data_IF_002270015315
#
_entry.id   IF_002270015315
#
_cell.length_a   1.000
_cell.length_b   1.000
_cell.length_c   1.000
_cell.angle_alpha   90.00
_cell.angle_beta   90.00
_cell.angle_gamma   90.00
#
_symmetry.space_group_name_H-M   'P 1'
#
loop_
_entity.id
_entity.type
_entity.pdbx_description
1 polymer ?
#
# COMPACT_ATOMS: atom_id res chain seq x y z
N UNK A 1 29.12 6.05 -8.01
CA UNK A 1 28.34 6.21 -6.74
C UNK A 1 26.91 6.42 -6.24
N UNK A 2 26.06 6.68 -7.19
CA UNK A 2 24.50 7.09 -6.76
C UNK A 2 24.31 5.04 -7.01
N UNK A 3 24.46 4.78 -8.19
CA UNK A 3 23.88 3.42 -8.61
C UNK A 3 24.73 2.23 -7.65
N UNK A 4 25.51 2.33 -6.79
CA UNK A 4 26.29 1.48 -6.46
C UNK A 4 25.82 1.49 -5.09
N UNK A 5 25.33 2.50 -4.16
CA UNK A 5 24.39 2.73 -3.01
C UNK A 5 23.40 2.16 -3.09
N UNK A 6 22.09 1.90 -4.21
CA UNK A 6 21.25 1.64 -4.53
C UNK A 6 21.67 0.35 -4.40
N UNK A 7 22.20 -0.48 -4.79
CA UNK A 7 22.92 -2.00 -5.03
C UNK A 7 23.07 -2.46 -3.74
N UNK A 8 23.58 -2.00 -2.81
CA UNK A 8 24.18 -2.57 -1.58
C UNK A 8 22.77 -2.26 -0.75
N UNK A 9 21.62 -1.05 -1.07
CA UNK A 9 20.58 -1.32 -0.23
C UNK A 9 19.73 -2.19 -0.72
N UNK A 10 19.58 -3.26 -1.87
CA UNK A 10 18.96 -4.04 -2.35
C UNK A 10 19.29 -5.43 -2.07
N UNK A 11 20.82 -5.56 -1.59
CA UNK A 11 21.58 -6.65 -1.80
C UNK A 11 21.13 -6.85 -0.19
N UNK A 12 21.05 -5.76 0.90
CA UNK A 12 21.04 -6.20 2.53
C UNK A 12 19.28 -6.02 2.97
N UNK A 13 18.70 -5.39 1.62
CA UNK A 13 16.89 -5.59 2.03
C UNK A 13 16.24 -6.79 2.75
N UNK A 14 17.02 -8.28 2.31
CA UNK A 14 16.42 -9.77 2.66
C UNK A 14 16.93 -9.93 4.05
N UNK A 15 17.86 -9.47 4.68
CA UNK A 15 18.36 -9.93 6.16
C UNK A 15 17.91 -9.26 6.75
N UNK A 16 17.41 -7.98 6.22
CA UNK A 16 16.60 -7.14 7.53
C UNK A 16 15.31 -7.88 7.47
N UNK A 17 14.56 -8.47 6.70
CA UNK A 17 13.37 -9.36 6.89
C UNK A 17 13.57 -10.55 7.87
N UNK A 18 14.48 -11.23 8.52
CA UNK A 18 14.55 -12.02 8.54
C UNK A 18 14.56 -12.61 10.16
N UNK A 19 14.86 -11.07 10.57
CA UNK A 19 14.83 -10.30 12.39
C UNK A 19 13.69 -9.75 12.58
N UNK A 20 12.68 -9.57 11.81
CA UNK A 20 11.51 -8.56 11.95
C UNK A 20 10.17 -9.57 12.31
N UNK A 21 10.09 -11.22 12.11
CA UNK A 21 9.12 -11.71 12.08
C UNK A 21 8.72 -11.82 13.77
N UNK A 22 9.19 -11.82 14.96
CA UNK A 22 8.76 -11.75 16.33
C UNK A 22 9.36 -10.34 17.07
N UNK A 23 9.32 -9.63 16.36
CA UNK A 23 9.70 -7.81 17.13
C UNK A 23 8.83 -7.83 17.96
N UNK A 24 8.68 -7.08 18.83
CA UNK A 24 8.26 -6.20 19.85
C UNK A 24 7.97 -5.15 19.55
N UNK A 25 7.07 -4.65 19.07
CA UNK A 25 6.84 -3.37 18.21
C UNK A 25 7.22 -1.74 19.44
N UNK A 26 7.39 -1.85 20.20
CA UNK A 26 7.42 -0.45 21.53
C UNK A 26 8.37 0.31 20.85
N UNK A 27 8.15 1.92 21.12
CA UNK A 27 9.23 2.39 20.68
C UNK A 27 9.76 2.41 19.38
N UNK A 28 9.38 1.61 18.50
CA UNK A 28 10.01 1.20 16.90
C UNK A 28 9.32 1.95 16.10
N UNK A 29 9.90 2.63 14.65
CA UNK A 29 9.51 2.44 13.88
C UNK A 29 9.31 1.25 12.97
N UNK A 30 7.89 1.07 12.46
CA UNK A 30 7.41 -0.28 10.98
C UNK A 30 7.33 0.30 10.31
N UNK A 31 8.25 -0.09 8.62
CA UNK A 31 8.15 0.70 7.61
C UNK A 31 7.54 -0.74 7.12
N UNK A 32 6.61 -0.51 5.92
CA UNK A 32 6.14 -1.50 5.15
C UNK A 32 6.00 -0.73 3.67
N UNK A 33 6.79 -1.76 2.89
CA UNK A 33 6.34 -1.12 1.40
C UNK A 33 5.56 -2.66 0.83
N UNK A 34 4.75 -2.40 -0.01
CA UNK A 34 4.14 -3.54 -0.69
C UNK A 34 3.63 -3.36 -1.80
N UNK A 35 3.01 -4.42 -2.64
CA UNK A 35 1.76 -4.35 -3.46
C UNK A 35 1.11 -5.38 -3.51
N UNK A 36 -0.32 -5.09 -3.31
CA UNK A 36 -1.46 -6.15 -3.19
C UNK A 36 -2.53 -5.77 -4.36
N UNK A 37 -2.92 -7.06 -5.04
CA UNK A 37 -3.83 -6.86 -5.50
C UNK A 37 -5.05 -7.13 -5.09
N UNK A 38 -6.16 -6.48 -5.28
CA UNK A 38 -7.74 -6.99 -4.79
C UNK A 38 -8.46 -7.35 -5.81
N UNK A 39 -8.71 -8.62 -5.79
CA UNK A 39 -9.28 -9.79 -6.25
C UNK A 39 -10.67 -9.50 -5.48
N UNK A 40 -11.32 -8.47 -5.97
CA UNK A 40 -13.07 -8.77 -5.72
C UNK A 40 -13.58 -8.02 -4.90
N UNK A 41 -12.73 -6.96 -4.24
CA UNK A 41 -13.68 -5.85 -2.72
C UNK A 41 -13.72 -4.92 -3.86
N UNK A 42 -15.20 -4.82 -4.21
CA UNK A 42 -16.00 -3.66 -4.45
C UNK A 42 -16.09 -2.66 -3.39
N UNK A 43 -15.98 -1.96 -3.40
CA UNK A 43 -15.64 -0.58 -2.36
C UNK A 43 -17.39 0.00 -3.09
N UNK A 44 -18.03 -0.41 -1.60
CA UNK A 44 -19.67 -0.39 -1.75
C UNK A 44 -19.90 1.61 -1.86
N UNK A 45 -19.39 2.29 -1.07
CA UNK A 45 -19.65 4.02 -1.59
C UNK A 45 -19.20 4.59 -2.92
N UNK A 46 -18.41 3.78 -3.53
CA UNK A 46 -17.98 4.39 -4.97
C UNK A 46 -18.34 3.64 -5.58
N UNK A 47 -18.97 2.26 -5.99
CA UNK A 47 -19.32 1.87 -7.34
C UNK A 47 -17.56 1.38 -8.02
N UNK A 48 -16.87 1.47 -7.38
CA UNK A 48 -15.36 1.49 -8.08
C UNK A 48 -15.19 0.23 -7.43
N UNK A 49 -14.66 -0.41 -8.74
CA UNK A 49 -13.83 -2.02 -8.33
C UNK A 49 -12.26 -1.64 -8.68
N UNK A 50 -11.43 -2.05 -7.39
CA UNK A 50 -9.96 -1.99 -7.98
C UNK A 50 -10.01 -3.34 -8.79
N UNK A 51 -9.88 -3.04 -9.76
CA UNK A 51 -9.66 -4.24 -10.38
C UNK A 51 -7.42 -4.28 -11.13
N UNK A 52 -7.21 -3.28 -10.57
CA UNK A 52 -5.44 -3.06 -10.54
C UNK A 52 -4.70 -3.31 -9.00
N UNK A 53 -3.41 -3.70 -9.36
CA UNK A 53 -2.66 -3.51 -8.16
C UNK A 53 -2.50 -2.31 -7.39
N UNK A 54 -2.08 -2.41 -6.62
CA UNK A 54 -2.53 -0.96 -4.76
C UNK A 54 -0.72 -1.37 -5.44
N UNK A 55 0.45 -0.19 -4.44
CA UNK A 55 1.49 0.35 -4.03
C UNK A 55 0.94 0.76 -2.87
N UNK A 56 1.73 0.50 -1.98
CA UNK A 56 1.48 1.03 -0.89
C UNK A 56 2.84 1.08 0.09
N UNK A 57 3.16 2.24 0.53
CA UNK A 57 4.45 2.66 1.44
C UNK A 57 3.34 2.98 2.83
N UNK A 58 3.55 2.67 3.64
CA UNK A 58 3.05 2.39 5.31
C UNK A 58 4.32 2.86 6.60
N UNK A 59 4.02 3.61 7.39
CA UNK A 59 5.09 3.73 8.45
C UNK A 59 4.48 3.60 9.62
N UNK A 60 4.70 3.00 10.33
CA UNK A 60 4.19 2.43 11.79
C UNK A 60 5.15 2.99 13.08
N UNK A 61 4.56 3.75 13.90
CA UNK A 61 5.46 4.16 15.15
C UNK A 61 4.42 3.15 16.35
N UNK A 62 5.08 1.82 16.93
CA UNK A 62 4.94 1.64 18.34
C UNK A 62 5.24 2.42 19.68
N UNK A 63 3.82 2.86 20.65
CA UNK A 63 3.92 3.43 21.79
C UNK A 63 3.61 2.25 22.94
N UNK A 64 3.18 0.53 22.69
CA UNK A 64 2.96 0.34 23.26
C UNK A 64 4.10 -1.36 22.75
N UNK A 65 3.53 -2.52 23.30
CA UNK A 65 3.74 -3.69 23.03
C UNK A 65 2.91 -4.29 22.17
N UNK A 66 1.59 -3.51 21.90
CA UNK A 66 0.13 -3.77 21.22
C UNK A 66 -0.03 -2.81 20.28
N UNK A 67 0.19 -0.95 21.14
CA UNK A 67 -0.26 -0.36 20.18
C UNK A 67 0.68 0.46 19.37
N UNK A 68 0.05 0.74 18.31
CA UNK A 68 1.12 1.65 17.25
C UNK A 68 0.16 2.56 16.79
N UNK A 69 0.58 3.30 16.62
CA UNK A 69 -0.16 4.56 15.36
C UNK A 69 1.03 4.43 14.29
N UNK A 70 0.05 4.77 13.25
CA UNK A 70 0.75 5.10 11.43
C UNK A 70 -0.11 6.03 11.02
N UNK A 71 0.58 5.90 9.43
CA UNK A 71 -0.09 6.09 8.51
C UNK A 71 0.29 5.19 7.39
N UNK A 72 -0.55 5.35 6.14
CA UNK A 72 0.07 4.84 4.51
C UNK A 72 -0.58 5.91 3.49
N UNK A 73 0.40 5.53 2.57
CA UNK A 73 -0.03 6.83 1.25
C UNK A 73 0.51 5.55 0.28
N UNK A 74 -0.78 5.71 -0.99
CA UNK A 74 -0.41 4.61 -2.44
C UNK A 74 -1.15 4.93 -3.40
N UNK A 75 -0.86 4.18 -4.30
CA UNK A 75 -1.75 4.55 -5.25
C UNK A 75 -2.26 3.09 -6.00
N UNK A 76 -3.32 3.89 -6.82
CA UNK A 76 -3.76 2.33 -7.67
C UNK A 76 -5.00 2.46 -8.27
N UNK A 77 -5.29 1.85 -9.38
CA UNK A 77 -6.02 1.70 -10.49
C UNK A 77 -7.03 2.04 -10.25
N UNK A 78 -8.10 1.78 -10.26
CA UNK A 78 -9.35 1.51 -10.43
C UNK A 78 -10.32 1.93 -11.05
N UNK A 79 -11.66 0.90 -11.82
CA UNK A 79 -12.44 0.77 -12.72
C UNK A 79 -13.92 1.59 -12.19
N UNK A 80 -14.07 2.76 -12.93
CA UNK A 80 -15.29 3.51 -12.33
C UNK A 80 -16.49 3.44 -13.51
N UNK A 81 -17.86 3.10 -13.17
CA UNK A 81 -18.71 2.68 -14.37
C UNK A 81 -19.78 4.06 -14.01
N UNK A 82 -19.62 4.62 -15.05
CA UNK A 82 -20.34 6.03 -15.40
C UNK A 82 -21.33 5.74 -16.27
N UNK A 83 -22.68 6.51 -15.66
CA UNK A 83 -24.11 6.30 -16.61
C UNK A 83 -23.43 7.33 -17.77
N UNK A 84 -23.53 7.00 -19.17
CA UNK A 84 -24.07 7.76 -20.05
C UNK A 84 -25.03 7.73 -21.13
N UNK A 85 -25.55 9.16 -21.76
CA UNK A 85 -26.91 8.89 -22.11
C UNK A 85 -27.34 7.24 -22.80
N UNK A 86 -28.28 6.39 -22.30
CA UNK A 86 -28.15 4.97 -22.93
C UNK A 86 -27.44 3.87 -23.03
N UNK A 87 -25.91 4.18 -21.93
CA UNK A 87 -25.06 3.29 -22.06
C UNK A 87 -24.35 2.80 -20.46
N UNK A 88 -23.79 2.18 -19.99
CA UNK A 88 -22.86 1.83 -19.04
C UNK A 88 -21.92 2.03 -19.52
N UNK A 89 -20.40 2.76 -19.61
CA UNK A 89 -19.18 2.69 -20.02
C UNK A 89 -17.99 2.32 -18.48
N UNK A 90 -17.21 1.57 -18.58
CA UNK A 90 -16.30 1.67 -17.59
C UNK A 90 -15.20 2.45 -18.26
N UNK A 91 -14.98 3.41 -17.48
CA UNK A 91 -13.61 4.28 -17.30
C UNK A 91 -12.37 3.84 -16.07
N UNK A 92 -11.45 3.95 -16.60
CA UNK A 92 -9.85 3.32 -16.00
C UNK A 92 -9.75 4.66 -15.22
N UNK A 93 -9.53 4.87 -13.76
CA UNK A 93 -9.05 6.38 -13.28
C UNK A 93 -7.86 5.78 -12.22
N UNK A 94 -6.75 6.56 -12.10
CA UNK A 94 -5.98 6.76 -11.32
C UNK A 94 -5.62 7.63 -10.10
N UNK A 95 -5.72 6.48 -9.01
CA UNK A 95 -5.92 7.97 -8.07
C UNK A 95 -4.89 7.65 -6.77
N UNK A 96 -3.90 8.26 -5.96
CA UNK A 96 -3.26 8.26 -5.01
C UNK A 96 -4.73 8.08 -3.47
N UNK A 97 -4.39 7.68 -2.77
CA UNK A 97 -5.12 7.07 -1.52
C UNK A 97 -4.19 7.21 0.12
N UNK A 98 -4.46 7.78 0.71
CA UNK A 98 -4.08 7.35 1.81
C UNK A 98 -4.90 7.15 3.25
N UNK A 99 -4.30 7.23 4.56
CA UNK A 99 -4.90 6.92 5.63
C UNK A 99 -4.11 6.89 6.73
N UNK A 100 -4.82 6.46 8.21
CA UNK A 100 -3.85 6.79 9.38
C UNK A 100 -4.17 5.48 10.04
#
# INVERSE_FOLDING_TARGET
>A
MKKQILILIALFTPFLALYSQDSYIKNRWNLKAGYARYDGLWLTKTKMKPTYPNFRIEGNFGFLEFLEVGGYLGYSRFTAYVPQTGSIISENHDAPFFGV
#
